data_IF_844670997962
#
_entry.id   IF_844670997962
#
_cell.length_a   1.000
_cell.length_b   1.000
_cell.length_c   1.000
_cell.angle_alpha   90.00
_cell.angle_beta   90.00
_cell.angle_gamma   90.00
#
_symmetry.space_group_name_H-M   'P 1'
#
loop_
_entity.id
_entity.type
_entity.pdbx_description
1 polymer ?
#
# COMPACT_ATOMS: atom_id res chain seq x y z
N UNK A 1 2.50 -6.95 -11.12
CA UNK A 1 3.10 -8.19 -10.97
C UNK A 1 2.33 -8.95 -10.51
N UNK A 2 2.30 -10.69 -10.97
CA UNK A 2 1.55 -11.31 -10.20
C UNK A 2 2.62 -12.68 -9.48
N UNK A 3 2.55 -12.87 -8.37
CA UNK A 3 3.29 -13.65 -7.50
C UNK A 3 2.47 -14.81 -6.51
N UNK A 4 2.78 -16.03 -6.36
CA UNK A 4 2.12 -17.15 -5.81
C UNK A 4 3.27 -17.41 -4.89
N UNK A 5 2.82 -18.03 -3.66
CA UNK A 5 3.94 -18.50 -3.08
C UNK A 5 3.52 -18.93 -1.58
N UNK A 6 2.87 -20.58 -1.87
CA UNK A 6 2.50 -21.78 -1.20
C UNK A 6 0.90 -21.39 -1.02
N UNK A 7 0.57 -21.40 0.24
CA UNK A 7 -1.27 -20.87 -0.20
C UNK A 7 -1.50 -19.31 -0.35
N UNK A 8 -0.64 -18.23 -0.14
CA UNK A 8 -0.52 -17.68 -0.46
C UNK A 8 -1.00 -16.70 -2.40
N UNK A 9 -1.28 -16.24 -2.42
CA UNK A 9 -1.55 -15.87 -4.08
C UNK A 9 -1.65 -14.29 -3.87
N UNK A 10 -1.33 -13.32 -5.22
CA UNK A 10 -0.89 -11.77 -4.92
C UNK A 10 -0.84 -11.41 -6.59
N UNK A 11 -0.91 -9.76 -6.37
CA UNK A 11 -0.74 -8.67 -7.59
C UNK A 11 -0.28 -7.51 -6.58
N UNK A 12 0.45 -7.15 -7.52
CA UNK A 12 1.11 -5.96 -7.02
C UNK A 12 1.39 -5.02 -8.10
N UNK A 13 1.49 -3.81 -7.59
CA UNK A 13 0.77 -2.66 -8.20
C UNK A 13 2.08 -1.84 -8.47
N UNK A 14 2.74 -1.19 -9.89
CA UNK A 14 3.83 -0.76 -10.03
C UNK A 14 3.85 -0.27 -10.92
N UNK A 15 3.39 1.15 -11.49
CA UNK A 15 3.89 1.85 -12.85
C UNK A 15 5.31 2.10 -12.75
N UNK A 16 5.81 1.94 -14.28
CA UNK A 16 7.33 2.25 -14.40
C UNK A 16 7.72 3.68 -14.13
N UNK A 17 6.70 4.71 -13.91
CA UNK A 17 7.77 5.74 -13.66
C UNK A 17 6.51 6.95 -12.63
N UNK A 18 5.97 5.61 -11.41
CA UNK A 18 4.87 6.05 -10.53
C UNK A 18 4.03 5.98 -10.72
N UNK A 19 2.98 6.28 -12.06
CA UNK A 19 2.05 6.40 -12.38
C UNK A 19 1.46 5.93 -13.95
N UNK A 20 0.19 5.68 -14.19
CA UNK A 20 -0.52 5.15 -15.68
C UNK A 20 0.17 6.42 -16.55
N UNK A 21 0.63 6.20 -17.63
CA UNK A 21 0.59 7.22 -18.92
C UNK A 21 -0.91 7.62 -19.29
N UNK A 22 -2.01 6.95 -18.80
CA UNK A 22 -3.51 8.10 -18.95
C UNK A 22 -3.80 8.17 -17.20
N UNK A 23 -3.53 9.64 -17.54
CA UNK A 23 -3.13 10.52 -16.52
C UNK A 23 -4.70 10.79 -15.60
N UNK A 24 -5.91 10.32 -16.34
CA UNK A 24 -7.61 10.22 -15.96
C UNK A 24 -7.92 8.73 -15.52
N UNK A 25 -6.82 8.17 -15.63
CA UNK A 25 -6.98 6.37 -14.99
C UNK A 25 -5.38 5.88 -14.27
N UNK A 26 -5.10 6.99 -13.67
CA UNK A 26 -3.63 6.47 -12.77
C UNK A 26 -4.16 6.67 -11.52
N UNK A 27 -3.80 5.81 -10.84
CA UNK A 27 -4.12 6.05 -9.35
C UNK A 27 -1.94 6.08 -8.51
N UNK A 28 -2.11 6.46 -7.49
CA UNK A 28 -1.07 6.54 -6.23
C UNK A 28 -0.80 5.66 -5.61
N UNK A 29 -0.81 4.21 -6.21
CA UNK A 29 -0.56 2.76 -5.73
C UNK A 29 0.86 2.18 -5.54
N UNK A 30 1.61 3.22 -6.20
CA UNK A 30 3.18 2.06 -5.98
C UNK A 30 3.25 1.66 -4.97
N UNK A 31 3.31 0.43 -5.24
CA UNK A 31 3.52 -0.70 -3.70
C UNK A 31 2.21 -0.63 -3.08
N UNK A 32 1.45 -0.83 -4.01
CA UNK A 32 0.09 -1.49 -3.08
C UNK A 32 -0.14 -3.07 -4.08
N UNK A 33 -0.84 -3.67 -3.21
CA UNK A 33 -1.09 -4.98 -3.89
C UNK A 33 -2.10 -5.61 -3.06
N UNK A 34 -2.74 -6.70 -3.56
CA UNK A 34 -3.95 -7.50 -3.21
C UNK A 34 -2.90 -9.01 -3.11
N UNK A 35 -3.59 -9.47 -1.58
CA UNK A 35 -3.22 -10.98 -1.19
C UNK A 35 -4.74 -11.46 -0.91
N UNK A 36 -4.67 -12.86 -1.45
CA UNK A 36 -5.81 -14.25 -1.15
C UNK A 36 -4.94 -15.29 -0.36
N UNK A 37 -5.76 -15.55 0.85
CA UNK A 37 -5.09 -16.90 0.97
C UNK A 37 -6.00 -18.08 0.98
N UNK A 38 -5.42 -19.00 -0.01
CA UNK A 38 -6.26 -20.24 -0.12
C UNK A 38 -7.55 -19.41 -0.61
N UNK A 39 -7.30 -18.67 -1.69
CA UNK A 39 -8.42 -17.83 -2.88
C UNK A 39 -9.36 -16.81 -2.34
N UNK A 40 -8.99 -16.86 -0.81
CA UNK A 40 -10.15 -15.69 -0.02
C UNK A 40 -9.31 -14.78 -0.28
N UNK A 41 -9.88 -13.34 -0.69
CA UNK A 41 -9.46 -12.04 -0.34
C UNK A 41 -9.00 -11.67 0.81
N UNK A 42 -7.89 -11.64 1.18
CA UNK A 42 -7.15 -10.91 2.98
C UNK A 42 -7.24 -9.52 2.55
N UNK A 43 -6.67 -9.07 1.67
CA UNK A 43 -6.29 -7.66 1.59
C UNK A 43 -6.64 -6.96 0.03
N UNK A 44 -7.01 -6.28 0.15
CA UNK A 44 -8.09 -5.71 -0.95
C UNK A 44 -7.18 -4.38 -1.30
N UNK A 45 -7.39 -3.72 -3.26
CA UNK A 45 -7.19 -2.54 -3.57
C UNK A 45 -8.75 -2.40 -3.28
N UNK A 46 -9.07 -0.86 -3.04
CA UNK A 46 -10.34 -0.71 -2.69
C UNK A 46 -10.65 0.32 -4.14
N UNK A 47 -10.40 0.16 -5.21
CA UNK A 47 -10.72 0.29 -6.09
C UNK A 47 -11.11 1.90 -6.60
N UNK A 48 -12.54 2.56 -7.49
CA UNK A 48 -12.03 4.00 -7.70
C UNK A 48 -14.18 4.03 -8.07
N UNK A 49 -14.89 4.47 -7.38
CA UNK A 49 -16.21 4.60 -7.58
C UNK A 49 -16.54 5.46 -8.32
N UNK A 50 -15.91 6.68 -8.48
CA UNK A 50 -15.97 7.94 -10.01
C UNK A 50 -14.50 8.20 -10.13
N UNK A 51 -14.79 9.25 -10.73
CA UNK A 51 -13.92 10.17 -11.58
C UNK A 51 -13.96 11.79 -10.97
N UNK A 52 -13.56 12.18 -10.92
CA UNK A 52 -13.14 13.26 -10.22
C UNK A 52 -11.63 13.84 -9.62
N UNK A 53 -11.73 15.15 -9.29
CA UNK A 53 -10.13 15.64 -8.56
C UNK A 53 -10.18 16.34 -7.26
N UNK A 54 -11.29 15.99 -6.82
CA UNK A 54 -11.82 16.45 -5.18
C UNK A 54 -12.55 15.74 -4.69
N UNK A 55 -12.87 15.88 -3.37
CA UNK A 55 -13.50 15.32 -2.23
C UNK A 55 -13.08 13.51 -2.49
N UNK A 56 -14.23 12.67 -2.46
CA UNK A 56 -14.21 10.75 -2.05
C UNK A 56 -13.16 10.66 -3.44
N UNK A 57 -13.55 10.94 -4.76
CA UNK A 57 -12.54 10.90 -6.08
C UNK A 57 -11.74 11.20 -6.28
N UNK A 58 -11.17 11.79 -5.42
CA UNK A 58 -9.46 12.29 -4.95
C UNK A 58 -8.68 11.36 -3.92
N UNK A 59 -9.22 10.66 -3.10
CA UNK A 59 -9.15 9.78 -1.88
C UNK A 59 -9.24 8.91 -2.61
N UNK A 60 -9.79 8.36 -3.63
CA UNK A 60 -9.69 7.03 -3.89
C UNK A 60 -8.80 6.62 -5.40
N UNK A 61 -8.56 7.92 -5.47
CA UNK A 61 -7.16 7.94 -6.36
C UNK A 61 -5.80 8.09 -5.89
N UNK A 62 -5.76 8.39 -4.27
CA UNK A 62 -4.48 8.96 -3.89
C UNK A 62 -4.05 7.60 -2.87
N UNK A 63 -3.24 7.70 -2.40
CA UNK A 63 -2.04 6.40 -1.81
C UNK A 63 -3.14 6.01 -0.47
N UNK A 64 -3.99 6.87 -0.10
CA UNK A 64 -4.60 6.76 1.64
C UNK A 64 -5.75 5.33 1.03
N UNK A 65 -6.25 5.08 -0.33
CA UNK A 65 -7.03 3.99 -0.66
C UNK A 65 -6.67 2.72 -1.04
N UNK A 66 -5.03 2.32 -0.64
CA UNK A 66 -4.03 1.45 -1.29
C UNK A 66 -3.30 1.20 -0.52
N UNK A 67 -3.40 -0.56 -0.11
CA UNK A 67 -1.97 -0.87 0.68
C UNK A 67 -0.91 -0.91 0.48
N UNK A 68 -0.43 0.63 0.79
CA UNK A 68 0.93 1.37 0.74
C UNK A 68 1.59 2.62 1.69
N UNK A 69 2.73 2.78 1.69
CA UNK A 69 3.43 3.81 2.77
C UNK A 69 2.60 5.02 2.33
N UNK A 70 2.69 6.02 2.96
CA UNK A 70 3.02 7.44 2.78
C UNK A 70 3.35 8.40 3.81
N UNK A 71 4.04 9.64 3.41
CA UNK A 71 5.08 9.77 4.11
C UNK A 71 4.47 11.47 4.12
N UNK A 72 4.31 11.93 5.61
CA UNK A 72 3.69 13.51 6.32
C UNK A 72 2.21 13.04 5.45
N UNK A 73 1.77 12.71 5.35
CA UNK A 73 0.12 12.04 4.81
C UNK A 73 0.60 12.74 2.66
N UNK A 74 0.98 12.03 2.54
CA UNK A 74 1.57 12.29 0.99
C UNK A 74 1.17 11.30 0.32
N UNK A 75 1.12 11.73 -1.02
CA UNK A 75 1.50 10.29 -2.13
C UNK A 75 3.14 10.18 -2.29
N UNK A 76 3.32 9.21 -2.48
CA UNK A 76 4.64 8.90 -3.26
C UNK A 76 5.18 10.06 -4.52
N UNK A 77 4.30 10.03 -5.44
CA UNK A 77 4.43 10.60 -6.32
C UNK A 77 3.87 11.66 -6.63
N UNK A 78 3.99 13.13 -6.85
CA UNK A 78 3.70 14.56 -7.16
C UNK A 78 2.02 13.89 -8.75
N UNK A 79 0.97 14.77 -8.22
CA UNK A 79 -0.22 14.80 -9.16
C UNK A 79 0.37 15.00 -10.68
N UNK A 80 -0.12 13.75 -11.38
CA UNK A 80 0.38 13.96 -13.12
C UNK A 80 -1.14 14.96 -13.48
N UNK A 81 -0.37 15.96 -13.34
CA UNK A 81 -1.74 17.44 -13.93
C UNK A 81 -0.82 18.72 -14.47
N UNK A 82 -1.27 19.10 -15.50
CA UNK A 82 -1.99 19.26 -16.47
C UNK A 82 -1.97 17.64 -17.12
N UNK A 83 -0.80 17.10 -17.30
CA UNK A 83 -0.53 16.09 -18.14
C UNK A 83 0.96 16.19 -18.48
N UNK A 84 2.06 15.78 -16.95
CA UNK A 84 3.44 16.11 -17.33
C UNK A 84 3.68 14.65 -18.41
N UNK A 85 5.17 14.96 -18.71
CA UNK A 85 5.71 14.33 -19.68
C UNK A 85 6.46 13.39 -18.35
N UNK A 86 7.41 11.99 -19.33
CA UNK A 86 8.31 11.08 -18.34
C UNK A 86 9.25 12.33 -17.72
N UNK A 87 9.91 13.21 -18.19
CA UNK A 87 11.06 13.82 -18.05
C UNK A 87 10.78 14.59 -16.38
N UNK A 88 9.09 15.48 -16.57
CA UNK A 88 8.89 16.19 -15.35
C UNK A 88 8.69 14.98 -14.55
N UNK A 89 8.29 13.73 -14.54
CA UNK A 89 8.01 12.73 -13.68
C UNK A 89 9.20 12.29 -12.65
N UNK A 90 9.78 12.39 -13.77
CA UNK A 90 11.13 11.48 -13.54
C UNK A 90 12.23 12.91 -12.30
N UNK A 91 12.16 13.83 -12.85
CA UNK A 91 12.87 15.33 -12.05
C UNK A 91 11.75 15.70 -10.57
N UNK A 92 10.34 15.17 -10.73
CA UNK A 92 9.82 15.50 -9.30
C UNK A 92 9.48 14.15 -8.37
N UNK A 93 9.76 13.42 -8.79
CA UNK A 93 9.47 12.26 -8.42
C UNK A 93 10.12 11.03 -7.92
N UNK A 94 11.70 11.49 -8.71
CA UNK A 94 12.79 10.53 -8.45
C UNK A 94 13.08 8.90 -9.41
N UNK A 95 13.98 8.47 -9.42
CA UNK A 95 14.21 7.23 -10.08
C UNK A 95 13.10 6.42 -10.37
N UNK A 96 12.37 6.24 -12.07
CA UNK A 96 11.18 4.87 -12.17
C UNK A 96 11.38 3.68 -10.65
N UNK A 97 10.69 3.48 -10.01
CA UNK A 97 10.60 2.12 -9.36
C UNK A 97 10.28 1.00 -9.92
N UNK A 98 11.28 -0.12 -9.01
CA UNK A 98 11.87 -1.13 -9.53
C UNK A 98 11.31 -2.11 -8.90
N UNK A 99 10.16 -2.95 -8.93
CA UNK A 99 9.24 -4.26 -8.75
C UNK A 99 9.61 -5.27 -9.38
N UNK A 100 10.27 -6.46 -8.33
CA UNK A 100 11.11 -7.64 -9.04
C UNK A 100 10.27 -9.00 -7.64
N UNK A 101 10.32 -10.15 -8.05
CA UNK A 101 10.38 -11.44 -7.50
C UNK A 101 11.89 -11.95 -7.15
N UNK A 102 11.88 -11.86 -5.30
CA UNK A 102 13.10 -12.17 -4.88
C UNK A 102 12.85 -13.51 -4.34
N UNK A 103 13.88 -14.10 -3.94
CA UNK A 103 14.00 -15.28 -3.55
C UNK A 103 13.02 -16.20 -2.67
N UNK A 104 12.66 -15.20 -1.60
CA UNK A 104 11.69 -15.56 -0.49
C UNK A 104 10.42 -14.53 -1.08
N UNK A 105 10.19 -14.08 -2.17
CA UNK A 105 9.19 -13.24 -2.17
C UNK A 105 8.65 -11.85 -3.16
N UNK A 106 8.49 -10.71 -2.88
CA UNK A 106 8.74 -9.60 -3.41
C UNK A 106 9.08 -8.84 -2.83
N UNK A 107 9.85 -7.61 -4.19
CA UNK A 107 10.37 -6.88 -3.61
C UNK A 107 9.99 -5.42 -4.50
N UNK A 108 10.02 -4.12 -3.55
CA UNK A 108 9.57 -3.19 -4.74
C UNK A 108 10.93 -1.68 -4.09
N UNK A 109 11.38 -1.48 -4.85
CA UNK A 109 12.22 0.00 -4.36
C UNK A 109 12.13 1.26 -5.65
N UNK A 110 11.37 2.56 -4.55
CA UNK A 110 11.08 3.25 -5.19
C UNK A 110 11.55 4.78 -4.84
N UNK A 111 11.34 6.14 -5.55
CA UNK A 111 12.02 7.88 -4.85
C UNK A 111 10.98 8.62 -5.05
N UNK A 112 9.87 8.15 -4.96
CA UNK A 112 8.85 8.40 -5.18
C UNK A 112 8.25 9.68 -3.80
N UNK A 113 9.01 9.56 -3.08
CA UNK A 113 8.83 10.47 -2.03
C UNK A 113 10.27 11.44 -2.14
N UNK A 114 11.15 11.13 -2.83
CA UNK A 114 12.57 11.87 -3.06
C UNK A 114 12.79 13.90 -2.79
N UNK A 115 11.15 13.84 -3.34
CA UNK A 115 10.80 15.12 -3.24
C UNK A 115 10.54 16.14 -1.55
N UNK A 116 9.97 14.99 -0.70
CA UNK A 116 9.73 15.41 0.60
C UNK A 116 10.94 15.51 1.37
N UNK A 117 12.13 15.11 0.62
CA UNK A 117 13.54 15.08 1.36
C UNK A 117 13.87 13.57 1.76
N UNK A 118 13.10 12.60 1.74
CA UNK A 118 13.44 11.09 1.88
C UNK A 118 15.19 10.75 1.26
N UNK A 119 15.31 9.53 1.15
CA UNK A 119 15.88 8.81 0.06
C UNK A 119 15.08 7.51 -0.17
N UNK A 120 15.74 6.34 -1.01
CA UNK A 120 15.15 5.29 -1.08
C UNK A 120 13.83 4.64 -0.39
N UNK A 121 12.74 4.10 -0.50
CA UNK A 121 11.58 3.47 0.01
C UNK A 121 11.84 1.93 -0.34
N UNK A 122 12.25 0.86 0.19
CA UNK A 122 12.16 -0.44 -0.31
C UNK A 122 11.30 -1.49 0.74
N UNK A 123 10.22 -1.59 0.08
CA UNK A 123 9.35 -2.87 0.55
C UNK A 123 9.47 -4.07 0.25
N UNK A 124 9.64 -5.05 0.80
CA UNK A 124 10.19 -6.30 0.61
C UNK A 124 8.52 -7.25 1.67
N UNK A 125 7.87 -8.22 1.06
CA UNK A 125 7.23 -9.17 1.13
C UNK A 125 7.91 -10.36 1.16
N UNK A 126 7.95 -11.42 2.38
CA UNK A 126 8.41 -12.68 2.50
C UNK A 126 7.56 -12.89 2.77
N UNK A 127 7.07 -14.73 2.28
CA UNK A 127 5.78 -15.27 2.80
C UNK A 127 6.47 -16.82 3.01
N UNK A 128 5.42 -17.03 4.33
CA UNK A 128 5.93 -19.18 4.76
C UNK A 128 3.95 -19.40 4.91
N UNK A 129 3.97 -20.39 4.98
CA UNK A 129 2.87 -21.25 5.04
C UNK A 129 2.05 -20.56 6.07
N UNK A 130 2.58 -20.15 6.98
CA UNK A 130 1.36 -20.13 7.95
C UNK A 130 1.07 -18.04 8.37
N UNK A 131 1.77 -17.52 7.03
CA UNK A 131 1.80 -16.00 6.75
C UNK A 131 2.80 -15.33 6.20
N UNK A 132 2.75 -13.77 6.06
CA UNK A 132 3.77 -13.47 5.68
C UNK A 132 4.51 -12.33 6.56
N UNK A 133 5.20 -11.65 6.28
CA UNK A 133 5.69 -9.94 6.57
C UNK A 133 6.23 -9.25 5.68
N UNK A 134 5.84 -7.90 6.07
CA UNK A 134 6.41 -6.55 5.45
C UNK A 134 6.74 -5.77 5.86
N UNK A 135 8.48 -6.05 5.12
CA UNK A 135 9.32 -4.95 6.02
C UNK A 135 9.22 -3.83 5.09
N UNK A 136 9.30 -2.44 5.59
CA UNK A 136 9.70 -1.13 5.09
C UNK A 136 11.01 -0.66 5.32
N UNK A 137 11.71 -0.52 4.67
CA UNK A 137 12.83 0.35 4.89
C UNK A 137 13.00 1.75 4.07
N UNK A 138 13.09 3.17 4.74
CA UNK A 138 12.86 4.28 4.27
C UNK A 138 14.34 5.14 4.61
N UNK A 139 15.07 5.18 3.48
CA UNK A 139 16.42 5.88 3.66
C UNK A 139 16.09 7.41 3.55
N UNK A 140 17.50 7.83 4.22
CA UNK A 140 17.39 9.33 4.65
C UNK A 140 17.86 9.49 5.40
N UNK A 141 17.22 11.35 5.97
CA UNK A 141 17.45 11.86 7.02
C UNK A 141 16.69 13.21 7.38
N UNK A 142 16.31 12.78 8.66
CA UNK A 142 14.83 13.95 9.19
C UNK A 142 13.84 12.89 9.67
N UNK A 143 13.03 13.62 10.78
CA UNK A 143 11.78 12.82 11.27
C UNK A 143 10.71 12.89 10.36
N UNK A 144 9.99 11.81 10.28
CA UNK A 144 8.47 12.27 9.49
C UNK A 144 7.74 11.21 9.97
N UNK A 145 6.58 11.61 9.59
CA UNK A 145 5.03 10.82 9.85
C UNK A 145 5.30 9.27 8.84
N UNK A 146 5.19 8.29 8.92
CA UNK A 146 5.10 7.10 8.21
C UNK A 146 4.02 6.63 8.67
N UNK A 147 2.79 6.47 7.50
CA UNK A 147 1.98 6.08 7.28
C UNK A 147 1.97 4.52 6.85
N UNK A 148 1.40 3.54 7.38
CA UNK A 148 1.60 2.26 6.96
C UNK A 148 -0.36 1.74 6.55
N UNK A 149 -0.54 1.63 5.72
CA UNK A 149 -2.25 1.39 5.12
C UNK A 149 -2.56 -0.26 5.11
N UNK A 150 -3.51 -1.00 5.52
CA UNK A 150 -4.15 -2.07 4.55
C UNK A 150 -5.00 -1.95 4.85
N UNK A 151 -5.72 -2.80 3.60
CA UNK A 151 -7.41 -2.73 3.46
C UNK A 151 -8.02 -4.15 3.40
N UNK A 152 -9.23 -4.49 4.14
CA UNK A 152 -9.76 -5.42 3.91
C UNK A 152 -11.14 -5.14 3.85
N UNK A 153 -12.40 -5.86 3.25
CA UNK A 153 -13.51 -6.48 3.21
C UNK A 153 -14.17 -7.39 4.21
N UNK A 154 -13.09 -8.06 5.04
CA UNK A 154 -13.27 -8.99 6.25
C UNK A 154 -13.77 -8.33 7.24
N UNK A 155 -14.66 -8.89 8.26
CA UNK A 155 -14.43 -8.39 9.44
C UNK A 155 -13.32 -8.30 10.26
N UNK A 156 -12.85 -6.93 10.98
CA UNK A 156 -11.73 -6.57 11.55
C UNK A 156 -11.82 -5.90 12.89
N UNK A 157 -11.02 -6.51 13.62
CA UNK A 157 -10.74 -5.32 14.94
C UNK A 157 -9.30 -4.87 15.79
N UNK A 158 -9.32 -4.03 16.38
CA UNK A 158 -8.35 -3.30 16.61
C UNK A 158 -7.66 -4.58 17.84
N UNK A 159 -6.30 -5.08 18.11
CA UNK A 159 -5.74 -5.49 18.78
C UNK A 159 -4.30 -5.17 19.01
N UNK A 160 -4.34 -4.97 20.36
CA UNK A 160 -2.80 -4.39 20.49
C UNK A 160 -2.14 -3.45 19.88
N UNK A 161 -0.89 -3.70 19.01
CA UNK A 161 -0.36 -2.64 17.96
C UNK A 161 -0.88 -3.56 16.96
N UNK A 162 -1.82 -3.94 16.30
CA UNK A 162 -2.52 -4.28 15.38
C UNK A 162 -3.90 -4.86 15.00
N UNK A 163 -4.28 -5.66 14.37
CA UNK A 163 -6.05 -5.93 13.88
C UNK A 163 -6.06 -7.20 13.90
N UNK A 164 -6.73 -7.98 14.37
CA UNK A 164 -7.77 -9.67 14.09
C UNK A 164 -8.61 -9.44 13.05
N UNK A 165 -8.09 -10.04 11.31
CA UNK A 165 -8.70 -10.13 10.58
C UNK A 165 -10.01 -11.36 10.77
N UNK A 166 -11.05 -11.58 10.50
CA UNK A 166 -11.78 -12.65 10.70
C UNK A 166 -12.20 -13.46 9.43
N UNK A 167 -11.65 -14.30 8.80
CA UNK A 167 -11.68 -15.12 7.37
C UNK A 167 -12.69 -15.58 7.77
N UNK A 168 -13.35 -16.64 6.30
CA UNK A 168 -14.45 -17.80 6.75
C UNK A 168 -14.01 -19.03 7.41
N UNK A 169 -12.76 -19.33 7.66
CA UNK A 169 -12.24 -20.93 8.01
C UNK A 169 -11.09 -19.92 9.12
N UNK A 170 -10.23 -19.01 8.86
CA UNK A 170 -9.25 -18.90 9.64
C UNK A 170 -9.53 -17.41 10.19
N UNK A 171 -8.45 -17.14 11.41
CA UNK A 171 -7.78 -15.34 11.35
C UNK A 171 -6.80 -15.01 10.82
N UNK A 172 -6.70 -13.84 10.59
CA UNK A 172 -5.17 -13.09 10.63
C UNK A 172 -5.26 -12.32 11.80
N UNK A 173 -4.26 -12.68 12.38
CA UNK A 173 -3.56 -11.08 12.97
C UNK A 173 -2.37 -10.46 12.78
N UNK A 174 -2.79 -9.60 12.58
CA UNK A 174 -1.55 -8.09 11.56
C UNK A 174 -1.52 -7.36 12.95
N UNK A 175 0.06 -7.48 13.19
CA UNK A 175 0.99 -6.73 13.96
C UNK A 175 1.84 -5.73 13.09
N UNK A 176 1.32 -4.72 13.34
CA UNK A 176 2.44 -3.22 12.97
C UNK A 176 3.75 -3.17 13.41
N UNK A 177 3.65 -3.20 14.42
CA UNK A 177 4.79 -2.78 15.27
C UNK A 177 3.99 -1.63 16.26
N UNK A 178 3.38 -0.91 16.34
CA UNK A 178 2.39 0.44 16.77
C UNK A 178 1.01 0.35 16.86
N UNK A 179 0.43 1.27 17.07
CA UNK A 179 -0.94 1.56 17.27
C UNK A 179 -1.82 1.89 15.92
N UNK A 180 -2.71 1.18 15.98
CA UNK A 180 -3.65 1.12 15.05
C UNK A 180 -5.39 1.76 15.18
N UNK A 181 -5.58 2.17 14.07
CA UNK A 181 -6.44 2.43 13.50
C UNK A 181 -7.93 1.77 12.90
N UNK A 182 -8.75 2.15 12.89
CA UNK A 182 -9.84 1.53 11.82
C UNK A 182 -10.72 2.68 11.30
N UNK A 183 -10.12 2.67 9.95
CA UNK A 183 -11.32 3.72 9.20
C UNK A 183 -12.50 3.34 8.11
N UNK A 184 -13.63 3.77 8.00
CA UNK A 184 -14.45 2.86 6.69
C UNK A 184 -14.08 3.26 6.07
N UNK A 185 -14.18 2.56 4.90
CA UNK A 185 -13.96 2.89 3.65
C UNK A 185 -14.60 1.81 2.62
N UNK A 186 -14.84 2.17 1.51
CA UNK A 186 -15.51 1.23 0.67
C UNK A 186 -14.91 1.20 -0.15
N UNK A 187 -14.72 -0.76 -0.93
CA UNK A 187 -14.42 -1.22 -2.21
C UNK A 187 -15.23 -1.25 -3.11
N UNK A 188 -14.73 -0.53 -4.25
CA UNK A 188 -15.86 -0.18 -5.43
C UNK A 188 -15.63 -1.38 -6.46
N UNK A 189 -16.90 -2.12 -6.55
CA UNK A 189 -16.59 -3.24 -7.22
C UNK A 189 -16.95 -2.30 -9.01
N UNK A 190 -17.70 -1.31 -9.45
CA UNK A 190 -17.46 -1.00 -10.45
C UNK A 190 -18.11 0.79 -10.26
N UNK A 191 -17.96 1.44 -11.33
CA UNK A 191 -18.78 2.96 -11.16
C UNK A 191 -19.73 3.24 -10.49
N UNK A 192 -19.85 3.58 -9.07
CA UNK A 192 -20.93 4.00 -8.52
C UNK A 192 -21.09 3.18 -7.67
N UNK A 193 -21.01 1.86 -7.63
CA UNK A 193 -21.19 0.55 -6.83
C UNK A 193 -20.22 -0.27 -5.94
N UNK A 194 -20.52 0.06 -4.43
CA UNK A 194 -19.33 0.02 -3.74
C UNK A 194 -19.93 -1.17 -2.65
N UNK A 195 -19.37 -2.11 -1.83
CA UNK A 195 -19.08 -2.10 -0.87
C UNK A 195 -18.54 -1.55 0.61
N UNK A 196 -19.14 -1.71 1.90
CA UNK A 196 -18.42 -1.64 3.04
C UNK A 196 -16.42 -2.65 2.56
N UNK A 197 -16.09 -1.82 3.39
CA UNK A 197 -14.56 -2.55 3.74
C UNK A 197 -14.06 -1.06 4.79
N UNK A 198 -12.50 -1.98 5.22
CA UNK A 198 -12.01 -1.13 6.27
C UNK A 198 -10.51 -1.24 6.41
N UNK A 199 -10.13 0.36 6.00
CA UNK A 199 -8.50 0.49 6.21
C UNK A 199 -8.17 0.54 7.82
N UNK A 200 -7.13 -0.18 7.75
CA UNK A 200 -6.05 -0.69 9.23
C UNK A 200 -4.92 0.62 8.84
N UNK A 201 -4.87 1.64 9.65
CA UNK A 201 -4.08 2.78 9.97
C UNK A 201 -3.32 2.99 11.19
N UNK A 202 -1.36 2.38 10.61
CA UNK A 202 -0.85 2.48 11.48
C UNK A 202 0.03 4.09 11.27
N UNK A 203 0.26 4.79 12.40
CA UNK A 203 1.17 6.40 12.38
C UNK A 203 2.07 6.47 13.15
N UNK A 204 3.53 6.11 12.45
CA UNK A 204 4.40 6.30 13.31
C UNK A 204 5.26 7.11 13.08
N UNK A 205 5.61 7.91 13.93
CA UNK A 205 6.48 9.59 13.57
C UNK A 205 7.80 8.83 14.17
N UNK A 206 9.02 8.78 13.23
CA UNK A 206 10.58 7.76 13.09
C UNK A 206 11.14 9.13 12.39
N UNK A 207 12.47 8.79 12.74
CA UNK A 207 13.89 9.63 12.24
C UNK A 207 14.46 8.49 11.30
N UNK A 208 14.47 8.79 10.32
CA UNK A 208 15.57 7.70 9.26
C UNK A 208 17.06 7.48 9.44
N UNK A 209 17.58 6.75 9.12
CA UNK A 209 16.79 5.40 8.05
C UNK A 209 15.95 4.96 9.14
N UNK A 210 14.67 4.27 8.60
CA UNK A 210 13.42 3.82 9.11
C UNK A 210 13.75 2.32 8.79
N UNK A 211 13.55 1.41 9.67
CA UNK A 211 13.30 0.08 9.49
C UNK A 211 11.93 -0.25 10.38
N UNK A 212 10.78 -0.78 9.71
CA UNK A 212 9.33 -1.33 10.24
C UNK A 212 8.97 -2.31 9.58
N UNK A 213 8.61 -3.36 10.14
CA UNK A 213 7.76 -4.51 9.85
C UNK A 213 6.37 -4.89 9.86
N UNK A 214 5.46 -4.83 8.85
CA UNK A 214 4.31 -5.58 9.51
C UNK A 214 3.82 -6.79 9.03
N UNK A 215 3.65 -7.44 9.96
CA UNK A 215 3.57 -9.56 10.27
C UNK A 215 2.32 -9.77 10.14
N UNK A 216 1.67 -10.98 9.56
CA UNK A 216 0.57 -11.76 9.32
C UNK A 216 0.73 -13.36 9.62
N UNK A 217 -0.19 -13.53 10.37
CA UNK A 217 0.01 -14.87 10.87
C UNK A 217 -1.41 -15.15 11.04
N UNK A 218 -1.76 -16.55 10.27
CA UNK A 218 -2.31 -17.24 10.28
C UNK A 218 -2.83 -18.42 11.42
N UNK A 219 -4.35 -18.55 12.04
CA UNK A 219 -4.85 -19.35 13.04
C UNK A 219 -6.40 -19.70 12.45
#
# INVERSE_FOLDING_TARGET
LRHNAGPWSGLWHCAPEGWSTMPGHGHQDCGGFELHFEGEPVFIDLGRGRYGGSGEAARYRSSAAHNTVRINGRDPYPPNRPYYDREFRQATGGQPPVLGIVEDGVQLTHHGFARLGTGSVTRRWQFADQGFHIDDEIAGIGSFCIQRRLHTDLPVETCGNGAVIRGREVRYVVDFGGPVSLEPMTCWDAYGKGRPATAMVCDIHADLPYLGRISVEVH
#
